data_IF_846006800900
#
_entry.id   IF_846006800900
#
_cell.length_a   1.000
_cell.length_b   1.000
_cell.length_c   1.000
_cell.angle_alpha   90.00
_cell.angle_beta   90.00
_cell.angle_gamma   90.00
#
_symmetry.space_group_name_H-M   'P 1'
#
loop_
_entity.id
_entity.type
_entity.pdbx_description
1 polymer ?
#
# COMPACT_ATOMS: atom_id res chain seq x y z
N UNK A 1 -29.90 17.29 -18.96
CA UNK A 1 -30.77 16.10 -18.99
C UNK A 1 -30.62 15.46 -17.43
N UNK A 2 -31.93 14.55 -17.38
CA UNK A 2 -32.45 14.06 -16.11
C UNK A 2 -30.81 13.59 -15.37
N UNK A 3 -30.71 13.92 -14.31
CA UNK A 3 -29.52 13.31 -13.56
C UNK A 3 -29.69 11.88 -12.71
N UNK A 4 -28.72 10.73 -12.69
CA UNK A 4 -29.47 9.60 -11.83
C UNK A 4 -29.13 9.59 -10.31
N UNK A 5 -29.91 9.47 -9.60
CA UNK A 5 -29.34 8.98 -8.07
C UNK A 5 -29.00 7.55 -8.38
N UNK A 6 -28.03 7.15 -7.77
CA UNK A 6 -27.91 5.54 -7.87
C UNK A 6 -27.59 5.16 -6.61
N UNK A 7 -27.61 3.96 -6.02
CA UNK A 7 -28.21 3.29 -5.50
C UNK A 7 -26.33 3.38 -4.75
N UNK A 8 -25.54 3.87 -3.58
CA UNK A 8 -24.64 4.48 -3.24
C UNK A 8 -23.68 2.90 -2.59
N UNK A 9 -22.62 2.50 -2.66
CA UNK A 9 -21.78 1.40 -1.51
C UNK A 9 -21.94 2.41 -0.49
N UNK A 10 -22.50 2.17 0.67
CA UNK A 10 -21.85 3.05 1.90
C UNK A 10 -21.09 2.49 2.60
N UNK A 11 -20.62 0.74 2.15
CA UNK A 11 -19.36 0.07 2.80
C UNK A 11 -18.58 -0.60 1.58
N UNK A 12 -17.77 -0.66 1.99
CA UNK A 12 -16.45 -1.35 1.11
C UNK A 12 -16.77 -2.82 0.25
N UNK A 13 -17.91 -3.54 1.24
CA UNK A 13 -18.23 -4.64 0.59
C UNK A 13 -19.59 -4.70 0.30
N UNK A 14 -20.27 -3.78 0.09
CA UNK A 14 -21.73 -3.04 -0.18
C UNK A 14 -21.77 -4.29 -1.65
N UNK A 15 -22.77 -5.14 -1.63
CA UNK A 15 -22.94 -5.23 -3.12
C UNK A 15 -24.40 -5.29 -2.99
N UNK A 16 -25.50 -4.94 -1.67
CA UNK A 16 -26.95 -4.44 -1.93
C UNK A 16 -27.00 -3.90 -0.56
N UNK A 17 -28.39 -2.88 -0.56
CA UNK A 17 -28.57 -2.53 0.60
C UNK A 17 -30.06 -1.88 0.18
N UNK A 18 -30.88 -2.35 1.82
CA UNK A 18 -32.02 -2.18 1.56
C UNK A 18 -32.54 -0.69 1.31
N UNK A 19 -33.30 -0.20 0.88
CA UNK A 19 -33.74 0.92 1.06
C UNK A 19 -34.79 1.09 2.13
N UNK A 20 -34.87 2.00 2.61
CA UNK A 20 -35.51 2.00 4.03
C UNK A 20 -36.50 2.99 3.94
N UNK A 21 -36.24 4.25 3.53
CA UNK A 21 -37.24 5.59 3.57
C UNK A 21 -36.62 6.52 2.47
N UNK A 22 -37.96 6.81 1.82
CA UNK A 22 -37.47 8.34 1.33
C UNK A 22 -37.88 9.42 2.10
N UNK A 23 -36.72 10.52 2.38
CA UNK A 23 -37.21 11.59 3.09
C UNK A 23 -37.31 13.03 2.11
N UNK A 24 -37.39 12.70 1.19
CA UNK A 24 -37.75 13.88 -0.01
C UNK A 24 -39.32 13.41 -0.95
N UNK A 25 -39.87 13.95 -1.78
CA UNK A 25 -40.63 13.61 -2.54
C UNK A 25 -40.58 13.70 -4.17
N UNK A 26 -41.44 12.90 -5.29
CA UNK A 26 -41.39 13.58 -6.32
C UNK A 26 -41.67 14.97 -6.07
N UNK A 27 -41.26 15.78 -6.38
CA UNK A 27 -41.26 17.25 -7.07
C UNK A 27 -41.22 18.66 -6.24
N UNK A 28 -40.04 17.72 -4.78
CA UNK A 28 -39.37 18.43 -4.12
C UNK A 28 -38.22 19.33 -4.41
N UNK A 29 -37.84 20.57 -4.28
CA UNK A 29 -36.36 20.61 -4.74
C UNK A 29 -35.21 20.15 -3.60
N UNK A 30 -34.27 20.01 -4.24
CA UNK A 30 -33.21 18.87 -3.59
C UNK A 30 -31.78 19.47 -4.09
N UNK A 31 -31.08 19.95 -2.89
CA UNK A 31 -29.56 20.88 -3.18
C UNK A 31 -29.02 19.76 -3.02
N UNK A 32 -27.37 20.05 -3.19
CA UNK A 32 -26.16 19.22 -3.03
C UNK A 32 -26.30 18.77 -1.52
N UNK A 33 -25.80 18.09 -0.99
CA UNK A 33 -25.35 17.71 0.64
C UNK A 33 -26.79 17.31 1.29
N UNK A 34 -28.09 17.86 0.65
CA UNK A 34 -29.45 17.28 1.39
C UNK A 34 -29.50 15.71 1.65
N UNK A 35 -30.55 15.51 2.56
CA UNK A 35 -30.45 13.90 2.71
C UNK A 35 -31.86 14.04 2.20
N UNK A 36 -31.45 12.85 1.45
CA UNK A 36 -32.80 12.33 0.43
C UNK A 36 -33.49 11.14 0.69
N UNK A 37 -32.61 10.11 1.13
CA UNK A 37 -32.98 8.41 1.40
C UNK A 37 -32.35 8.00 2.57
N UNK A 38 -33.02 7.45 3.03
CA UNK A 38 -32.42 6.17 4.15
C UNK A 38 -32.07 4.94 4.13
N UNK A 39 -30.78 4.31 3.72
CA UNK A 39 -30.45 2.91 3.01
C UNK A 39 -30.14 2.10 4.45
N UNK A 40 -30.58 0.83 4.89
CA UNK A 40 -30.21 0.13 5.75
C UNK A 40 -29.17 -0.83 5.64
N UNK A 41 -28.43 -1.21 6.01
CA UNK A 41 -26.91 -2.36 5.97
C UNK A 41 -26.86 -3.10 6.69
N UNK A 42 -26.18 -4.39 6.67
CA UNK A 42 -25.70 -5.40 7.51
C UNK A 42 -25.30 -5.20 9.15
N UNK A 43 -24.70 -3.46 8.68
CA UNK A 43 -23.96 -2.94 9.79
C UNK A 43 -24.98 -2.23 10.83
N UNK A 44 -25.79 -0.75 9.75
CA UNK A 44 -26.33 0.41 10.12
C UNK A 44 -27.21 0.82 8.88
N UNK A 45 -28.19 1.83 9.51
CA UNK A 45 -28.70 2.66 8.79
C UNK A 45 -28.02 4.13 8.43
N UNK A 46 -27.52 4.16 7.10
CA UNK A 46 -27.20 5.19 6.51
C UNK A 46 -27.91 6.55 5.59
N UNK A 47 -27.85 7.67 6.23
CA UNK A 47 -28.53 8.52 4.97
C UNK A 47 -27.33 8.62 3.97
N UNK A 48 -28.44 9.33 2.57
CA UNK A 48 -27.97 9.23 1.32
C UNK A 48 -28.48 10.73 0.79
N UNK A 49 -27.21 11.45 0.73
CA UNK A 49 -27.26 13.12 0.35
C UNK A 49 -26.67 13.05 -1.42
N UNK A 50 -28.03 14.18 -1.36
CA UNK A 50 -27.74 14.46 -3.18
C UNK A 50 -26.77 14.67 -3.65
N UNK A 51 -25.66 14.31 -4.73
CA UNK A 51 -24.82 14.84 -5.13
C UNK A 51 -24.93 16.11 -6.21
N UNK A 52 -25.79 15.92 -7.04
CA UNK A 52 -26.56 16.69 -7.62
C UNK A 52 -27.85 18.17 -7.51
N UNK A 53 -27.72 19.40 -7.65
CA UNK A 53 -29.14 19.92 -7.07
C UNK A 53 -30.03 20.41 -8.37
N UNK A 54 -31.41 20.26 -8.03
CA UNK A 54 -32.71 19.98 -8.91
C UNK A 54 -33.87 19.77 -8.60
N UNK A 55 -34.74 19.56 -9.07
CA UNK A 55 -36.24 18.70 -8.74
C UNK A 55 -35.80 17.52 -8.41
N UNK A 56 -36.63 16.47 -7.45
CA UNK A 56 -36.69 15.21 -7.33
C UNK A 56 -37.58 14.77 -8.45
N UNK A 57 -37.74 13.98 -9.76
CA UNK A 57 -38.30 14.37 -10.70
C UNK A 57 -39.30 12.90 -10.35
N UNK A 58 -38.22 11.83 -10.44
CA UNK A 58 -39.09 10.27 -10.51
C UNK A 58 -38.43 9.48 -9.20
N UNK A 59 -39.17 9.14 -8.24
CA UNK A 59 -38.55 7.91 -7.97
C UNK A 59 -38.63 6.63 -8.33
N UNK A 60 -37.88 5.82 -8.73
CA UNK A 60 -37.56 4.36 -9.55
C UNK A 60 -37.99 3.47 -8.58
N UNK A 61 -37.54 3.51 -7.36
CA UNK A 61 -37.02 2.03 -6.52
C UNK A 61 -38.09 2.79 -5.23
N UNK A 62 -38.86 2.17 -4.72
CA UNK A 62 -40.20 2.48 -3.52
C UNK A 62 -39.59 2.42 -2.15
N UNK A 63 -39.60 2.62 -1.16
CA UNK A 63 -39.51 2.97 0.20
C UNK A 63 -39.61 1.21 0.64
N UNK A 64 -38.98 0.83 0.95
CA UNK A 64 -39.30 -0.52 1.63
C UNK A 64 -38.38 -1.83 0.91
N UNK A 65 -38.26 -1.17 -0.38
CA UNK A 65 -37.65 -2.59 -1.03
C UNK A 65 -36.07 -2.69 -0.77
N UNK A 66 -36.05 -4.22 -0.37
CA UNK A 66 -35.17 -5.11 0.10
C UNK A 66 -33.58 -5.31 -1.23
N UNK A 67 -33.00 -5.77 -0.59
CA UNK A 67 -31.84 -5.97 -1.44
C UNK A 67 -31.29 -5.55 -3.26
N UNK A 68 -31.46 -4.15 -2.89
CA UNK A 68 -31.19 -3.20 -4.22
C UNK A 68 -29.93 -2.73 -4.32
N UNK A 69 -29.31 -3.97 -5.03
CA UNK A 69 -28.00 -3.49 -6.08
C UNK A 69 -27.32 -1.91 -5.97
N UNK A 70 -25.87 -2.41 -5.86
CA UNK A 70 -25.30 -1.46 -6.03
C UNK A 70 -25.39 -0.32 -7.38
N UNK A 71 -25.00 0.51 -7.81
CA UNK A 71 -24.85 1.34 -9.02
C UNK A 71 -26.26 1.23 -9.54
N UNK A 72 -27.18 0.50 -9.01
CA UNK A 72 -29.02 0.38 -9.26
C UNK A 72 -29.39 2.13 -9.35
N UNK A 73 -30.55 3.06 -10.81
CA UNK A 73 -30.85 3.95 -10.70
C UNK A 73 -31.83 3.77 -9.49
N UNK A 74 -31.93 4.40 -8.42
CA UNK A 74 -33.15 4.57 -7.34
C UNK A 74 -33.61 5.57 -7.38
N UNK A 75 -33.47 6.95 -8.19
CA UNK A 75 -34.31 8.44 -8.62
C UNK A 75 -33.65 8.79 -10.01
N UNK A 76 -34.56 10.02 -10.15
CA UNK A 76 -33.63 10.79 -10.88
C UNK A 76 -34.41 12.51 -10.44
N UNK A 77 -33.09 12.92 -10.68
CA UNK A 77 -32.88 14.92 -10.16
C UNK A 77 -33.28 15.46 -11.61
N UNK A 78 -34.29 16.06 -12.09
CA UNK A 78 -34.28 17.22 -12.79
C UNK A 78 -33.78 18.65 -12.84
N UNK A 79 -32.73 18.82 -13.85
CA UNK A 79 -32.33 20.37 -13.68
C UNK A 79 -33.38 21.53 -14.03
N UNK A 80 -32.87 22.80 -13.19
CA UNK A 80 -34.23 23.74 -13.12
C UNK A 80 -33.89 23.74 -14.84
N UNK A 81 -35.47 24.07 -15.09
CA UNK A 81 -36.22 24.21 -15.95
C UNK A 81 -36.90 22.69 -17.38
N UNK A 82 -36.32 21.88 -16.84
CA UNK A 82 -36.68 20.50 -16.92
C UNK A 82 -38.31 20.05 -17.04
N UNK A 83 -38.28 19.79 -18.11
CA UNK A 83 -40.45 19.72 -18.08
C UNK A 83 -40.60 17.95 -17.46
N UNK A 84 -40.87 17.76 -16.59
CA UNK A 84 -41.03 15.61 -15.93
C UNK A 84 -41.69 15.27 -17.62
N UNK A 85 -42.13 15.57 -18.44
CA UNK A 85 -42.23 14.97 -19.44
C UNK A 85 -41.09 13.98 -20.64
N UNK A 86 -40.61 14.39 -20.00
CA UNK A 86 -38.83 13.81 -20.23
C UNK A 86 -38.46 12.62 -19.85
N UNK A 87 -39.39 12.27 -18.47
CA UNK A 87 -39.37 11.14 -17.92
C UNK A 87 -39.82 9.53 -18.55
N UNK A 88 -40.70 9.78 -20.12
CA UNK A 88 -41.28 8.77 -20.62
C UNK A 88 -40.60 7.88 -21.48
N UNK A 89 -39.51 8.18 -21.61
CA UNK A 89 -38.52 7.30 -22.48
C UNK A 89 -37.66 6.61 -21.83
N UNK A 90 -37.72 5.49 -21.08
CA UNK A 90 -36.70 4.60 -20.79
C UNK A 90 -35.76 3.96 -21.75
N UNK A 91 -34.67 4.50 -22.84
CA UNK A 91 -33.88 3.73 -23.19
C UNK A 91 -32.29 4.11 -22.95
N UNK A 92 -32.08 3.37 -22.33
CA UNK A 92 -30.26 2.99 -22.58
C UNK A 92 -29.37 4.15 -23.06
N UNK A 93 -29.04 5.24 -22.62
CA UNK A 93 -27.71 5.97 -23.77
C UNK A 93 -26.61 5.26 -23.69
N UNK A 94 -26.15 4.31 -24.32
CA UNK A 94 -24.50 4.25 -23.85
C UNK A 94 -23.26 5.30 -23.76
N UNK A 95 -22.63 5.15 -22.20
CA UNK A 95 -22.15 5.98 -22.29
C UNK A 95 -20.05 6.39 -23.85
N UNK A 96 -20.37 7.46 -23.64
CA UNK A 96 -19.43 7.84 -24.87
C UNK A 96 -18.19 8.03 -24.32
N UNK A 97 -17.20 6.59 -24.89
CA UNK A 97 -16.28 6.49 -24.30
C UNK A 97 -15.20 7.64 -24.95
N UNK A 98 -14.58 8.51 -24.72
CA UNK A 98 -13.63 9.84 -25.25
C UNK A 98 -12.51 8.89 -26.10
N UNK A 99 -12.42 8.78 -27.34
CA UNK A 99 -11.81 8.89 -28.31
C UNK A 99 -10.25 9.60 -28.33
N UNK A 100 -9.43 8.30 -28.16
CA UNK A 100 -8.22 8.68 -27.94
C UNK A 100 -7.68 9.51 -29.14
N UNK A 101 -6.54 10.80 -28.45
CA UNK A 101 -6.08 11.60 -29.86
C UNK A 101 -4.97 11.23 -29.88
N UNK A 102 -4.47 10.78 -31.14
CA UNK A 102 -2.97 10.76 -32.34
C UNK A 102 -1.70 11.61 -31.37
N UNK A 103 -1.51 10.08 -30.76
CA UNK A 103 0.69 10.81 -30.36
C UNK A 103 1.32 10.81 -31.74
N UNK A 104 1.68 11.85 -31.97
CA UNK A 104 3.05 12.42 -32.78
C UNK A 104 4.33 11.37 -32.55
N UNK A 105 4.98 11.02 -33.34
CA UNK A 105 5.99 10.14 -33.47
C UNK A 105 7.28 11.26 -33.16
N UNK A 106 8.34 10.42 -32.30
CA UNK A 106 9.41 10.68 -32.11
C UNK A 106 10.00 11.11 -33.31
N UNK A 107 11.32 11.92 -33.17
CA UNK A 107 12.20 11.95 -34.61
C UNK A 107 13.13 10.69 -34.44
N UNK A 108 13.41 10.29 -35.56
CA UNK A 108 15.00 9.19 -35.90
C UNK A 108 15.95 9.89 -35.45
N UNK A 109 16.69 9.03 -34.64
CA UNK A 109 18.30 9.45 -34.27
C UNK A 109 18.89 8.70 -35.01
N UNK A 110 19.87 9.56 -35.44
CA UNK A 110 20.95 8.64 -36.39
C UNK A 110 22.18 8.05 -35.89
N UNK A 111 22.34 6.95 -36.09
CA UNK A 111 23.51 6.19 -35.95
C UNK A 111 25.10 6.71 -36.16
N UNK A 112 25.79 6.84 -34.62
CA UNK A 112 27.15 7.30 -35.29
C UNK A 112 27.84 5.89 -34.92
N UNK A 113 28.20 4.90 -35.01
CA UNK A 113 28.79 3.85 -34.64
C UNK A 113 30.40 4.35 -34.08
N UNK A 114 30.53 3.82 -33.13
CA UNK A 114 32.15 4.31 -32.77
C UNK A 114 32.56 2.63 -32.28
N UNK A 115 33.08 2.24 -33.06
CA UNK A 115 34.12 0.88 -32.53
C UNK A 115 35.04 1.44 -31.53
N UNK A 116 34.92 0.42 -30.40
CA UNK A 116 36.26 0.28 -29.56
C UNK A 116 36.82 -1.05 -28.87
N UNK A 117 37.73 -1.25 -29.56
CA UNK A 117 38.13 -2.91 -29.32
C UNK A 117 38.49 -2.92 -27.82
N UNK A 118 37.77 -3.85 -27.41
CA UNK A 118 37.38 -3.84 -26.04
C UNK A 118 38.10 -5.38 -25.52
N UNK A 119 39.72 -5.09 -24.86
CA UNK A 119 39.93 -6.11 -24.05
C UNK A 119 39.12 -6.38 -22.72
N UNK A 120 38.59 -7.62 -22.49
CA UNK A 120 38.20 -8.07 -21.55
C UNK A 120 38.97 -8.16 -20.67
N UNK A 121 38.81 -7.54 -19.26
CA UNK A 121 39.57 -7.67 -18.02
C UNK A 121 38.85 -9.28 -17.98
N UNK A 122 40.29 -10.47 -17.07
CA UNK A 122 39.76 -11.22 -16.67
C UNK A 122 39.03 -10.78 -15.23
N UNK A 123 37.76 -11.72 -15.11
CA UNK A 123 37.11 -11.74 -13.84
C UNK A 123 38.28 -12.58 -12.71
N UNK A 124 38.10 -11.54 -11.98
CA UNK A 124 38.81 -12.17 -10.61
C UNK A 124 38.13 -13.05 -9.64
N UNK A 125 38.56 -13.96 -8.91
CA UNK A 125 37.39 -15.30 -8.35
C UNK A 125 37.07 -14.16 -7.30
N UNK A 126 35.66 -14.22 -7.25
CA UNK A 126 34.70 -13.81 -6.36
C UNK A 126 35.46 -14.20 -5.03
N UNK A 127 35.29 -12.87 -3.91
CA UNK A 127 35.12 -13.74 -2.78
C UNK A 127 34.22 -14.93 -2.14
N UNK A 128 34.30 -15.69 -1.33
CA UNK A 128 33.37 -16.78 -1.03
C UNK A 128 31.98 -15.67 -0.14
N UNK A 129 31.14 -15.92 -0.84
CA UNK A 129 29.72 -15.08 0.48
C UNK A 129 30.11 -15.62 1.63
N UNK A 130 29.61 -15.45 2.48
CA UNK A 130 29.87 -15.90 4.11
C UNK A 130 28.33 -16.47 4.03
N UNK A 131 28.25 -17.89 4.54
CA UNK A 131 26.87 -17.61 4.49
C UNK A 131 25.87 -17.35 5.62
N UNK A 132 24.23 -17.06 5.68
CA UNK A 132 23.39 -16.58 6.61
C UNK A 132 23.81 -17.60 7.85
N UNK A 133 24.63 -16.91 9.15
CA UNK A 133 24.37 -17.54 10.60
C UNK A 133 23.44 -18.88 10.79
N UNK A 134 24.17 -19.92 10.10
CA UNK A 134 23.37 -20.95 10.16
C UNK A 134 22.56 -21.14 11.46
N UNK A 135 21.49 -21.32 11.57
CA UNK A 135 20.40 -21.29 12.64
C UNK A 135 21.29 -23.04 13.32
N UNK A 136 21.80 -22.79 14.80
CA UNK A 136 22.15 -23.78 15.33
C UNK A 136 21.27 -25.11 15.42
N UNK A 137 22.60 -26.01 15.20
CA UNK A 137 21.67 -27.70 14.96
C UNK A 137 21.16 -28.07 16.18
N UNK A 138 19.59 -28.31 16.27
CA UNK A 138 18.65 -28.67 16.86
C UNK A 138 17.62 -27.24 17.40
N UNK A 139 17.38 -26.24 16.80
CA UNK A 139 16.78 -25.20 16.92
C UNK A 139 15.18 -25.88 16.32
N UNK A 140 14.52 -25.82 17.36
CA UNK A 140 13.27 -26.04 16.91
C UNK A 140 12.54 -24.89 15.78
N UNK A 141 12.21 -25.10 15.01
CA UNK A 141 11.52 -24.19 14.14
C UNK A 141 10.03 -24.77 13.85
N UNK A 142 9.40 -23.65 14.48
CA UNK A 142 7.85 -23.05 14.16
C UNK A 142 7.69 -22.32 13.08
N UNK A 143 6.30 -22.83 12.33
CA UNK A 143 6.13 -22.25 11.08
C UNK A 143 4.97 -21.19 11.88
N UNK A 144 4.73 -20.04 11.66
CA UNK A 144 3.84 -18.94 11.92
C UNK A 144 3.52 -18.60 10.74
N UNK A 145 2.50 -17.15 11.34
CA UNK A 145 1.91 -16.05 9.91
C UNK A 145 2.69 -15.38 10.28
N UNK A 146 2.87 -14.21 9.56
CA UNK A 146 3.65 -12.98 9.74
C UNK A 146 2.89 -12.43 10.97
N UNK A 147 1.95 -12.51 10.90
CA UNK A 147 0.86 -11.77 12.25
C UNK A 147 0.96 -12.08 13.51
N UNK A 148 1.16 -13.45 13.58
CA UNK A 148 1.74 -14.27 15.03
C UNK A 148 2.90 -13.83 15.14
N UNK A 149 3.75 -13.75 14.47
CA UNK A 149 5.24 -13.61 14.79
C UNK A 149 5.71 -12.08 15.05
N UNK A 150 4.77 -10.96 14.39
CA UNK A 150 4.61 -9.36 15.17
C UNK A 150 3.90 -9.27 16.42
N UNK A 151 3.12 -10.16 16.98
CA UNK A 151 2.47 -10.02 17.88
C UNK A 151 3.03 -11.12 18.85
N UNK A 152 3.94 -11.91 18.65
CA UNK A 152 4.86 -12.49 19.66
C UNK A 152 5.73 -11.50 20.14
N UNK A 153 6.57 -11.12 19.25
CA UNK A 153 7.52 -10.07 19.05
C UNK A 153 7.22 -8.91 20.05
N UNK A 154 5.90 -8.16 19.58
CA UNK A 154 5.47 -7.34 21.07
C UNK A 154 5.15 -7.98 22.34
N UNK A 155 4.77 -8.93 22.25
CA UNK A 155 4.32 -9.58 23.47
C UNK A 155 5.42 -9.66 24.56
N UNK A 156 6.86 -10.48 23.64
CA UNK A 156 7.97 -10.96 24.33
C UNK A 156 8.47 -9.53 24.78
N UNK A 157 9.04 -8.46 23.74
CA UNK A 157 9.44 -6.98 24.42
C UNK A 157 8.71 -6.52 25.88
N UNK A 158 7.31 -6.61 25.91
CA UNK A 158 6.47 -6.72 26.59
C UNK A 158 7.06 -7.14 28.46
N UNK A 159 6.73 -8.65 27.96
CA UNK A 159 7.27 -8.78 29.27
C UNK A 159 8.61 -8.82 29.80
N UNK A 160 9.51 -8.76 28.75
CA UNK A 160 10.90 -8.02 29.15
C UNK A 160 11.17 -6.65 29.36
N UNK A 161 10.15 -5.79 29.04
CA UNK A 161 10.55 -4.46 29.42
C UNK A 161 9.37 -3.72 29.97
N UNK A 162 9.37 -3.55 31.18
CA UNK A 162 8.11 -2.72 31.22
C UNK A 162 7.38 -1.45 31.31
N UNK A 163 8.64 -0.92 30.38
CA UNK A 163 8.47 0.92 29.58
C UNK A 163 7.86 0.32 28.21
N UNK A 164 7.65 -0.75 27.60
CA UNK A 164 7.40 -1.34 26.45
C UNK A 164 6.08 -1.12 26.69
N UNK A 165 4.90 -0.22 25.64
CA UNK A 165 3.62 -0.50 25.78
C UNK A 165 3.11 -0.28 24.37
N UNK A 166 1.67 -0.64 23.82
CA UNK A 166 1.17 -0.56 22.48
C UNK A 166 0.44 0.62 22.52
N UNK A 167 0.45 1.45 21.58
CA UNK A 167 -1.28 2.08 21.32
C UNK A 167 -1.25 2.44 20.16
N UNK A 168 -2.49 2.63 19.26
CA UNK A 168 -3.07 3.05 18.34
C UNK A 168 -4.43 2.97 18.30
N UNK A 169 -4.94 2.85 17.07
CA UNK A 169 -6.60 2.84 16.73
C UNK A 169 -7.05 1.06 16.94
N UNK A 170 -7.67 0.72 17.99
CA UNK A 170 -8.08 -0.49 17.69
C UNK A 170 -7.49 -1.59 18.08
N UNK A 171 -6.45 -0.89 18.75
CA UNK A 171 -5.35 -2.07 19.00
C UNK A 171 -5.55 -2.70 20.64
N UNK A 172 -6.16 -2.67 21.46
CA UNK A 172 -7.37 -2.78 22.50
C UNK A 172 -7.97 -3.66 22.75
N UNK A 173 -9.19 -3.09 22.51
CA UNK A 173 -10.32 -4.04 22.29
C UNK A 173 -10.93 -4.51 21.30
N UNK A 174 -10.68 -4.17 19.69
CA UNK A 174 -10.33 -4.71 19.03
C UNK A 174 -9.72 -5.64 18.53
N UNK A 175 -8.67 -5.59 18.98
CA UNK A 175 -7.25 -6.69 19.12
C UNK A 175 -6.95 -6.20 17.49
N UNK A 176 -6.73 -4.90 16.57
CA UNK A 176 -6.05 -4.30 15.40
C UNK A 176 -6.77 -4.94 14.37
N UNK A 177 -7.13 -4.25 13.66
CA UNK A 177 -8.18 -4.32 12.26
C UNK A 177 -7.34 -5.10 11.80
N UNK A 178 -6.36 -5.60 12.00
CA UNK A 178 -5.20 -6.63 11.27
C UNK A 178 -5.37 -8.22 12.69
N UNK A 179 -5.74 -8.01 13.99
CA UNK A 179 -5.57 -8.81 14.61
C UNK A 179 -4.02 -8.80 15.14
N UNK A 180 -3.58 -8.45 14.82
CA UNK A 180 -1.61 -8.71 15.28
C UNK A 180 -1.78 -8.33 16.91
N UNK A 181 -2.65 -7.14 17.62
CA UNK A 181 -2.56 -7.09 18.69
C UNK A 181 -3.50 -7.96 19.91
N UNK A 182 -3.91 -9.34 18.66
CA UNK A 182 -4.64 -10.42 20.17
C UNK A 182 -4.13 -10.27 21.16
N UNK A 183 -4.99 -10.75 22.38
CA UNK A 183 -4.47 -11.28 23.38
C UNK A 183 -3.69 -9.98 24.06
N UNK A 184 -3.02 -9.41 23.44
CA UNK A 184 -2.21 -8.39 24.18
C UNK A 184 -2.50 -7.30 25.76
N UNK A 185 -4.42 -7.37 25.21
CA UNK A 185 -5.17 -6.62 26.23
C UNK A 185 -5.17 -7.31 27.51
N UNK A 186 -5.68 -8.82 27.36
CA UNK A 186 -6.08 -9.91 28.36
C UNK A 186 -4.29 -9.84 29.53
N UNK A 187 -3.16 -9.78 28.51
CA UNK A 187 -2.24 -10.67 29.36
C UNK A 187 -1.64 -9.11 29.98
N UNK A 188 -1.11 -7.63 29.48
CA UNK A 188 -0.93 -6.44 29.82
C UNK A 188 -1.44 -5.58 30.21
N UNK A 189 -2.86 -5.37 30.01
CA UNK A 189 -3.92 -4.70 30.72
C UNK A 189 -4.06 -3.63 30.13
N UNK A 190 -5.16 -2.54 30.44
CA UNK A 190 -5.64 -1.39 29.41
C UNK A 190 -4.19 0.17 30.09
N UNK A 191 -3.57 -0.30 30.90
CA UNK A 191 -2.59 0.77 31.17
C UNK A 191 -1.37 0.80 29.90
N UNK A 192 -1.10 -0.60 29.26
CA UNK A 192 0.16 -0.90 28.14
C UNK A 192 -0.71 -1.04 26.86
N UNK A 193 -1.71 -1.60 26.97
CA UNK A 193 -2.40 -1.38 25.58
C UNK A 193 -3.57 -0.95 25.42
N UNK A 194 -3.13 0.09 24.45
CA UNK A 194 -3.85 1.78 24.69
C UNK A 194 -5.06 1.83 23.23
N UNK A 195 -6.39 1.65 23.41
CA UNK A 195 -6.77 2.48 22.52
C UNK A 195 -6.53 4.16 22.08
N UNK A 196 -6.29 4.32 20.86
CA UNK A 196 -7.17 5.87 21.03
C UNK A 196 -8.01 6.37 20.02
N UNK A 197 -8.40 7.76 19.78
CA UNK A 197 -9.15 8.42 19.03
C UNK A 197 -8.03 8.53 17.65
N UNK A 198 -8.92 8.36 16.50
CA UNK A 198 -8.49 8.81 14.84
C UNK A 198 -7.95 10.05 14.96
N UNK A 199 -6.48 10.07 15.09
CA UNK A 199 -5.86 11.63 15.39
C UNK A 199 -4.78 10.80 14.84
N UNK A 200 -4.29 10.43 13.80
CA UNK A 200 -2.57 10.14 13.44
C UNK A 200 -1.80 10.89 14.11
N UNK A 201 -1.99 12.29 14.22
CA UNK A 201 -0.59 13.53 14.46
C UNK A 201 -0.63 13.75 15.54
N UNK A 202 -2.09 13.33 16.36
CA UNK A 202 -2.48 13.62 18.06
C UNK A 202 -1.47 12.23 18.97
N UNK A 203 -2.08 11.17 18.38
CA UNK A 203 -1.27 9.98 18.82
C UNK A 203 -0.22 9.88 18.97
N UNK A 204 0.67 9.74 17.30
CA UNK A 204 1.58 9.86 17.12
C UNK A 204 2.64 10.81 17.94
N UNK A 205 2.45 11.98 17.69
CA UNK A 205 2.54 12.58 19.07
C UNK A 205 2.82 12.74 20.76
N UNK A 206 1.52 12.12 20.86
CA UNK A 206 1.87 11.38 22.41
C UNK A 206 2.86 10.34 22.43
N UNK A 207 3.15 9.70 21.38
CA UNK A 207 4.00 7.97 21.52
C UNK A 207 5.01 9.17 21.66
N UNK A 208 5.86 10.14 20.33
CA UNK A 208 6.32 10.71 20.54
C UNK A 208 6.93 11.57 22.04
N UNK A 209 5.83 12.25 22.59
CA UNK A 209 6.05 12.71 23.99
C UNK A 209 6.53 11.34 25.18
N UNK A 210 6.08 10.47 24.77
CA UNK A 210 5.88 9.03 26.19
C UNK A 210 7.68 8.84 25.90
N UNK A 211 7.56 8.82 24.54
CA UNK A 211 9.24 8.20 24.25
C UNK A 211 10.34 9.72 25.18
N UNK A 212 10.12 10.52 24.72
CA UNK A 212 10.74 11.35 25.25
C UNK A 212 10.71 11.28 27.21
N UNK A 213 9.97 11.10 27.43
CA UNK A 213 9.69 10.69 28.79
C UNK A 213 10.06 9.69 29.03
N UNK A 214 11.36 8.78 28.57
CA UNK A 214 11.93 7.51 28.69
C UNK A 214 10.89 6.45 28.59
N UNK A 215 9.83 6.22 28.10
CA UNK A 215 9.14 5.34 27.48
C UNK A 215 9.34 5.08 26.66
N UNK A 216 8.56 3.30 25.88
CA UNK A 216 9.54 2.38 24.53
C UNK A 216 7.75 2.31 24.14
N UNK A 217 7.51 3.28 23.50
CA UNK A 217 5.98 2.95 22.79
C UNK A 217 6.56 2.05 21.18
N UNK A 218 4.87 1.30 21.23
CA UNK A 218 4.91 0.71 19.95
C UNK A 218 3.76 1.56 19.42
N UNK A 219 3.78 2.31 18.31
CA UNK A 219 2.61 3.13 18.12
C UNK A 219 2.45 2.70 16.79
N UNK A 220 0.94 2.25 16.76
CA UNK A 220 0.29 1.68 15.23
C UNK A 220 -0.48 2.41 14.87
N UNK A 221 -0.48 2.56 13.80
CA UNK A 221 -1.49 3.16 12.72
C UNK A 221 -2.59 2.17 11.79
N UNK A 222 -3.56 2.12 12.21
CA UNK A 222 -4.61 1.15 11.35
C UNK A 222 -4.13 1.02 9.79
N UNK A 223 -3.78 1.46 9.19
CA UNK A 223 -2.65 1.67 8.13
C UNK A 223 -1.43 2.88 7.77
N UNK A 224 -0.64 1.88 7.24
CA UNK A 224 0.62 2.70 7.32
C UNK A 224 0.25 4.30 6.34
N UNK A 225 -0.59 4.29 5.50
CA UNK A 225 -1.14 5.04 4.67
C UNK A 225 -1.75 6.19 5.29
N UNK A 226 -2.39 6.07 6.38
CA UNK A 226 -2.46 7.36 7.08
C UNK A 226 -1.16 7.81 8.31
N UNK A 227 -0.31 7.27 7.97
CA UNK A 227 1.16 7.61 8.84
C UNK A 227 1.38 8.84 8.62
N UNK A 228 0.79 9.60 7.13
CA UNK A 228 1.37 10.10 6.66
C UNK A 228 0.60 11.60 6.95
N UNK A 229 -0.58 11.33 7.77
CA UNK A 229 -1.35 12.44 8.55
C UNK A 229 -0.09 13.20 10.15
N UNK A 230 0.99 11.84 10.40
CA UNK A 230 1.33 12.19 11.25
C UNK A 230 2.62 12.70 11.15
N UNK A 231 3.27 12.80 9.20
CA UNK A 231 4.15 12.94 9.11
C UNK A 231 5.55 13.45 10.07
N UNK A 232 4.93 14.88 10.30
CA UNK A 232 5.96 15.57 11.25
C UNK A 232 5.99 15.41 12.77
N UNK A 233 5.30 14.28 13.25
CA UNK A 233 5.86 13.47 14.30
C UNK A 233 6.66 12.48 14.10
N UNK A 234 6.92 12.06 13.06
CA UNK A 234 7.54 10.70 12.69
C UNK A 234 9.07 11.45 12.17
N UNK A 235 8.89 12.92 11.58
CA UNK A 235 10.10 13.04 10.68
C UNK A 235 11.11 14.50 11.79
N UNK A 236 10.54 14.96 12.43
CA UNK A 236 10.75 16.39 12.76
C UNK A 236 10.83 16.10 13.90
N UNK A 237 9.62 15.45 14.97
CA UNK A 237 9.59 15.47 16.28
C UNK A 237 10.09 14.07 16.84
N UNK A 238 10.42 12.88 16.35
CA UNK A 238 11.27 11.89 16.57
C UNK A 238 12.28 11.67 15.75
N UNK A 239 12.91 11.49 14.11
CA UNK A 239 14.13 11.57 13.93
C UNK A 239 15.04 12.48 14.27
N UNK A 240 14.54 13.94 13.98
CA UNK A 240 15.40 14.79 14.33
C UNK A 240 15.66 15.58 15.57
N UNK A 241 14.96 15.09 16.92
CA UNK A 241 15.16 16.16 18.10
C UNK A 241 16.37 14.94 18.51
N UNK A 242 17.17 13.44 18.58
CA UNK A 242 18.17 13.41 19.08
C UNK A 242 19.13 14.19 18.16
N UNK A 243 19.53 14.54 17.19
CA UNK A 243 20.16 14.52 16.70
C UNK A 243 20.39 16.58 16.85
N UNK A 244 19.11 17.28 17.21
CA UNK A 244 19.11 18.59 17.64
C UNK A 244 19.43 18.92 19.19
N UNK A 245 19.09 17.90 19.91
CA UNK A 245 20.04 17.85 21.17
C UNK A 245 21.42 17.37 21.48
N UNK A 246 21.71 17.24 20.41
CA UNK A 246 23.23 16.78 20.36
C UNK A 246 23.45 15.17 20.88
N UNK A 247 22.08 14.31 21.10
CA UNK A 247 22.18 13.07 21.37
C UNK A 247 22.15 13.05 22.67
N UNK A 248 21.70 14.06 23.81
CA UNK A 248 21.03 14.14 25.18
C UNK A 248 20.17 13.48 25.39
N UNK A 249 19.04 13.60 23.91
CA UNK A 249 17.48 12.77 24.53
C UNK A 249 17.55 12.27 23.16
N UNK A 250 16.82 10.90 24.18
CA UNK A 250 16.13 9.37 22.91
C UNK A 250 15.16 9.43 22.61
N UNK A 251 15.27 9.14 21.85
CA UNK A 251 13.62 8.94 21.11
C UNK A 251 13.66 7.46 20.82
N UNK A 252 13.24 6.54 21.65
CA UNK A 252 12.83 4.99 22.07
C UNK A 252 11.86 4.93 21.13
N UNK A 253 11.06 4.65 20.08
CA UNK A 253 9.94 4.59 19.53
C UNK A 253 10.05 3.59 18.20
N UNK A 254 8.95 2.57 18.16
CA UNK A 254 9.11 2.09 16.95
C UNK A 254 7.06 2.68 16.54
N UNK A 255 7.29 3.09 15.07
CA UNK A 255 5.69 3.52 14.38
C UNK A 255 6.36 1.79 13.34
N UNK A 256 4.47 1.34 13.76
CA UNK A 256 3.91 0.34 13.07
C UNK A 256 2.81 0.26 11.94
N UNK A 257 2.21 -0.47 11.13
CA UNK A 257 1.25 -0.47 10.66
C UNK A 257 1.25 -0.78 9.39
N UNK A 258 0.07 -1.64 8.88
CA UNK A 258 0.04 -2.46 7.47
C UNK A 258 0.54 -1.41 5.98
N UNK A 259 1.46 -1.76 5.17
CA UNK A 259 2.13 -0.84 3.86
C UNK A 259 1.32 -1.61 2.85
N UNK A 260 1.60 -1.09 1.87
CA UNK A 260 1.38 -1.77 0.17
C UNK A 260 -0.30 -1.61 0.15
N UNK A 261 -0.48 -2.44 -0.91
CA UNK A 261 -1.73 -2.82 -1.12
C UNK A 261 -2.57 -3.74 -0.41
N UNK A 262 -4.15 -3.24 -0.08
CA UNK A 262 -5.09 -3.94 0.70
C UNK A 262 -6.29 -4.36 -0.28
N UNK A 263 -6.97 -5.55 -0.21
CA UNK A 263 -8.22 -6.11 -0.97
C UNK A 263 -9.26 -4.63 -0.62
N UNK A 264 -9.58 -4.13 -2.02
CA UNK A 264 -10.72 -3.67 -2.25
C UNK A 264 -10.77 -2.01 -1.18
N UNK A 265 -9.85 -1.99 -1.11
CA UNK A 265 -9.94 -0.66 0.12
C UNK A 265 -9.78 1.03 -1.11
N UNK A 266 -9.13 0.69 -2.04
CA UNK A 266 -8.70 1.59 -3.09
C UNK A 266 -7.81 2.68 -2.90
N UNK A 267 -7.36 3.88 -3.79
CA UNK A 267 -6.62 4.51 -3.80
C UNK A 267 -5.84 5.21 -2.35
N UNK A 268 -6.42 5.57 -1.44
CA UNK A 268 -6.12 6.51 -0.37
C UNK A 268 -5.93 5.04 1.11
N UNK A 269 -5.94 3.75 0.73
CA UNK A 269 -5.32 2.92 1.83
C UNK A 269 -4.68 1.43 0.91
N UNK A 270 -3.82 2.20 -0.21
CA UNK A 270 -3.42 1.20 -0.87
C UNK A 270 -2.47 1.63 -1.53
N UNK A 271 -1.57 2.02 -0.60
CA UNK A 271 -0.10 3.26 -1.15
C UNK A 271 0.95 2.73 -0.49
N UNK A 272 2.05 2.65 -0.90
CA UNK A 272 3.47 2.27 -0.43
C UNK A 272 4.54 3.55 -0.15
N UNK A 273 4.69 3.57 1.08
CA UNK A 273 5.75 5.12 1.48
C UNK A 273 7.11 4.38 1.86
N UNK A 274 7.28 3.28 1.81
CA UNK A 274 8.78 2.82 2.09
C UNK A 274 10.04 4.05 1.64
N UNK A 275 9.69 4.24 0.49
CA UNK A 275 10.70 5.44 -0.37
C UNK A 275 10.61 6.66 0.49
N UNK A 276 9.83 7.22 1.24
CA UNK A 276 9.65 8.39 1.59
C UNK A 276 10.45 8.54 2.97
N UNK A 277 9.67 7.24 3.85
CA UNK A 277 10.78 7.55 5.32
C UNK A 277 11.86 6.93 5.10
N UNK A 278 12.47 6.02 4.35
CA UNK A 278 13.77 5.49 3.65
C UNK A 278 15.04 6.92 3.57
N UNK A 279 14.15 7.75 3.05
CA UNK A 279 15.02 9.12 2.28
C UNK A 279 15.32 9.57 3.95
N UNK A 280 14.13 9.61 5.30
CA UNK A 280 14.64 10.94 6.20
C UNK A 280 15.70 10.14 6.83
N UNK A 281 17.21 10.94 7.18
CA UNK A 281 17.98 10.52 7.92
C UNK A 281 17.48 10.49 9.89
N UNK A 282 17.86 9.76 10.81
CA UNK A 282 17.77 9.16 11.89
C UNK A 282 16.41 8.07 12.34
N UNK A 283 15.52 8.03 10.95
CA UNK A 283 14.56 6.85 11.15
C UNK A 283 15.21 5.62 10.02
N UNK A 284 15.47 4.18 10.86
CA UNK A 284 15.18 2.74 10.53
C UNK A 284 13.94 2.88 9.72
N UNK A 285 14.39 2.05 8.73
CA UNK A 285 12.98 1.91 8.12
C UNK A 285 12.82 -0.09 7.62
N UNK A 286 12.51 -1.11 8.14
CA UNK A 286 12.12 -2.32 7.66
C UNK A 286 10.36 -2.16 7.28
N UNK A 287 10.75 -3.13 6.13
CA UNK A 287 9.88 -3.62 5.09
C UNK A 287 9.86 -5.08 5.21
N UNK A 288 9.34 -5.71 6.19
CA UNK A 288 9.40 -7.33 6.26
C UNK A 288 8.50 -7.85 4.80
N UNK A 289 8.61 -8.53 4.19
CA UNK A 289 7.96 -9.15 3.49
C UNK A 289 7.18 -10.23 3.86
N UNK A 290 5.51 -10.03 3.41
CA UNK A 290 5.28 -11.80 3.52
C UNK A 290 5.56 -12.70 3.37
N UNK A 291 4.92 -13.84 3.64
CA UNK A 291 5.59 -15.29 2.85
C UNK A 291 4.85 -15.19 1.77
N UNK A 292 4.31 -14.22 1.51
CA UNK A 292 3.42 -14.99 -0.06
C UNK A 292 4.32 -14.03 -1.17
N UNK A 293 5.04 -12.66 -0.56
CA UNK A 293 5.56 -12.01 -1.99
C UNK A 293 7.02 -12.82 -1.72
N UNK A 294 7.37 -13.30 -0.89
CA UNK A 294 8.73 -14.11 -1.03
C UNK A 294 8.61 -15.49 -2.17
N UNK A 295 7.24 -16.14 -1.63
CA UNK A 295 6.77 -16.77 -2.71
C UNK A 295 6.31 -16.56 -3.50
N UNK A 296 5.44 -15.68 -4.26
CA UNK A 296 5.85 -15.09 -5.31
C UNK A 296 6.99 -15.11 -6.31
N UNK A 297 7.84 -14.40 -5.68
CA UNK A 297 9.57 -14.22 -6.26
C UNK A 297 10.23 -15.71 -6.16
N UNK A 298 9.87 -16.92 -5.64
CA UNK A 298 10.42 -18.03 -5.95
C UNK A 298 9.82 -18.58 -6.66
N UNK A 299 8.86 -18.39 -6.49
CA UNK A 299 7.63 -19.22 -7.94
C UNK A 299 8.35 -18.40 -9.39
N UNK A 300 8.58 -17.38 -9.33
CA UNK A 300 9.45 -16.80 -10.89
C UNK A 300 10.86 -17.46 -10.96
N UNK A 301 11.48 -17.81 -9.90
CA UNK A 301 13.09 -18.18 -9.55
C UNK A 301 12.58 -19.71 -10.72
N UNK A 302 11.54 -20.28 -10.11
CA UNK A 302 11.02 -21.95 -10.17
C UNK A 302 10.80 -21.60 -11.86
N UNK A 303 10.07 -21.10 -12.50
CA UNK A 303 9.40 -20.80 -13.36
C UNK A 303 10.66 -20.11 -14.55
N UNK A 304 12.01 -19.59 -14.32
CA UNK A 304 12.77 -19.48 -14.49
C UNK A 304 14.01 -20.49 -15.01
N UNK A 305 14.35 -21.31 -13.93
CA UNK A 305 14.75 -22.60 -14.22
C UNK A 305 14.54 -23.67 -14.64
N UNK A 306 13.22 -23.95 -14.86
CA UNK A 306 12.43 -24.65 -16.16
C UNK A 306 13.23 -24.59 -17.38
N UNK A 307 13.10 -23.29 -18.08
CA UNK A 307 14.20 -22.21 -19.16
C UNK A 307 15.42 -21.88 -18.65
N UNK A 308 16.11 -22.48 -18.26
CA UNK A 308 17.74 -22.92 -17.70
C UNK A 308 18.48 -21.74 -17.28
N UNK A 309 17.08 -20.58 -16.36
CA UNK A 309 17.63 -18.97 -15.82
C UNK A 309 17.79 -19.46 -14.49
N UNK A 310 19.17 -19.70 -13.63
CA UNK A 310 19.51 -19.69 -12.30
C UNK A 310 19.10 -18.30 -11.31
N UNK A 311 18.43 -18.03 -10.74
CA UNK A 311 17.48 -16.87 -10.52
C UNK A 311 18.57 -16.70 -9.43
N UNK A 312 18.66 -15.93 -8.50
CA UNK A 312 19.33 -15.63 -6.96
C UNK A 312 17.78 -14.83 -6.35
N UNK A 313 17.06 -14.61 -5.59
CA UNK A 313 16.40 -14.19 -4.68
C UNK A 313 16.60 -13.34 -3.63
N UNK A 314 16.94 -12.30 -3.27
CA UNK A 314 17.23 -11.49 -2.63
C UNK A 314 15.88 -10.63 -1.50
N UNK A 315 15.38 -10.75 -0.59
CA UNK A 315 14.70 -10.31 0.32
C UNK A 315 15.12 -9.17 1.02
N UNK A 316 15.28 -7.89 1.39
CA UNK A 316 15.89 -6.83 1.79
C UNK A 316 15.61 -6.53 3.48
N UNK A 317 14.00 -6.91 3.40
CA UNK A 317 13.21 -7.09 4.85
C UNK A 317 13.85 -5.21 5.25
N UNK A 318 15.07 -5.17 5.17
CA UNK A 318 15.50 -3.49 6.00
C UNK A 318 16.11 -2.67 4.55
N UNK A 319 15.17 -1.43 4.56
CA UNK A 319 15.31 -0.51 3.72
C UNK A 319 16.85 0.72 4.24
N UNK A 320 16.70 0.85 5.16
CA UNK A 320 17.52 1.79 5.89
C UNK A 320 17.59 1.21 7.57
N UNK A 321 19.46 1.25 7.63
CA UNK A 321 20.53 0.78 6.22
C UNK A 321 19.93 -0.05 5.36
N UNK A 322 20.30 -0.14 4.29
CA UNK A 322 20.46 -1.18 3.37
C UNK A 322 21.17 -2.01 3.16
N UNK A 323 21.33 -3.34 3.16
CA UNK A 323 22.06 -4.25 2.95
C UNK A 323 22.74 -3.89 1.52
N UNK A 324 23.76 -2.87 0.98
CA UNK A 324 24.36 -2.72 0.08
C UNK A 324 25.54 -3.95 -0.38
N UNK A 325 25.93 -4.44 0.51
CA UNK A 325 27.19 -5.21 0.19
C UNK A 325 26.15 -6.53 -0.65
N UNK A 326 25.10 -7.23 0.28
CA UNK A 326 24.37 -8.44 -0.02
C UNK A 326 24.26 -8.62 -1.65
N UNK A 327 23.55 -6.85 -1.82
CA UNK A 327 23.03 -6.66 -3.63
C UNK A 327 24.06 -6.78 -4.42
N UNK A 328 25.34 -6.02 -3.98
CA UNK A 328 26.62 -5.65 -5.15
C UNK A 328 27.19 -6.99 -4.70
N UNK A 329 27.40 -8.27 -4.17
CA UNK A 329 28.13 -9.79 -4.15
C UNK A 329 27.08 -10.25 -5.09
N UNK A 330 26.13 -10.24 -5.14
CA UNK A 330 25.08 -11.19 -6.30
C UNK A 330 25.38 -10.29 -7.17
N UNK A 331 24.98 -8.95 -7.58
CA UNK A 331 25.55 -8.53 -8.82
C UNK A 331 27.16 -8.38 -9.63
N UNK A 332 28.05 -8.56 -8.96
CA UNK A 332 28.90 -9.48 -9.10
C UNK A 332 29.53 -10.70 -9.62
N UNK A 333 28.43 -11.37 -9.04
CA UNK A 333 28.19 -12.53 -9.43
C UNK A 333 27.44 -13.15 -10.58
N UNK A 334 26.13 -12.28 -10.84
CA UNK A 334 25.61 -12.88 -12.03
C UNK A 334 25.19 -11.77 -12.85
N UNK A 335 26.45 -10.88 -12.64
CA UNK A 335 26.35 -9.65 -14.30
C UNK A 335 25.01 -8.95 -14.41
N UNK A 336 23.66 -9.33 -13.62
CA UNK A 336 21.97 -8.48 -13.50
C UNK A 336 21.59 -8.77 -12.53
N UNK A 337 20.63 -7.82 -12.92
CA UNK A 337 19.62 -7.70 -11.68
C UNK A 337 18.56 -7.27 -11.84
N UNK A 338 17.31 -7.33 -12.01
CA UNK A 338 15.84 -7.12 -11.68
C UNK A 338 15.43 -6.74 -9.83
N UNK A 339 15.14 -5.33 -9.89
CA UNK A 339 14.59 -5.26 -8.74
C UNK A 339 12.85 -5.31 -9.16
N UNK A 340 12.25 -5.70 -7.73
CA UNK A 340 10.75 -5.74 -7.37
C UNK A 340 9.89 -4.96 -6.30
N UNK A 341 9.31 -4.42 -6.35
CA UNK A 341 8.89 -3.39 -5.53
C UNK A 341 6.82 -2.97 -5.80
N UNK A 342 6.33 -3.18 -4.98
CA UNK A 342 4.61 -2.78 -5.39
C UNK A 342 4.76 -1.61 -5.10
N UNK A 343 5.89 -0.32 -4.95
CA UNK A 343 5.89 1.07 -4.65
C UNK A 343 5.97 1.09 -6.43
N UNK A 344 5.51 2.51 -6.90
CA UNK A 344 6.14 3.01 -7.71
C UNK A 344 7.00 2.90 -8.19
N UNK A 345 7.23 3.15 -9.28
CA UNK A 345 8.43 3.50 -10.01
C UNK A 345 9.26 4.37 -9.87
N UNK A 346 8.62 5.85 -9.96
CA UNK A 346 9.31 7.14 -9.84
C UNK A 346 9.68 7.20 -8.64
N UNK A 347 10.99 7.40 -8.61
CA UNK A 347 11.57 7.60 -6.71
C UNK A 347 11.30 6.59 -5.94
N UNK A 348 11.42 5.12 -6.46
CA UNK A 348 11.20 4.01 -5.54
C UNK A 348 12.43 3.74 -5.20
N UNK A 349 12.54 2.58 -3.90
CA UNK A 349 13.50 1.75 -3.37
C UNK A 349 14.83 1.17 -4.59
N UNK A 350 13.66 0.83 -5.60
CA UNK A 350 14.33 0.01 -6.81
C UNK A 350 15.16 1.21 -7.83
N UNK A 351 14.77 2.34 -7.55
CA UNK A 351 15.72 3.50 -8.04
C UNK A 351 16.46 3.71 -7.40
N UNK A 352 16.87 3.84 -5.78
CA UNK A 352 18.31 3.86 -4.97
C UNK A 352 19.34 2.29 -5.37
N UNK A 353 18.77 1.10 -4.94
CA UNK A 353 19.36 0.28 -5.50
C UNK A 353 20.16 0.31 -6.80
N UNK A 354 19.29 0.53 -7.96
CA UNK A 354 19.85 1.32 -9.14
C UNK A 354 21.27 1.90 -9.12
N UNK A 355 21.17 3.30 -8.54
CA UNK A 355 22.18 4.05 -8.36
C UNK A 355 23.24 3.37 -7.70
N UNK A 356 22.93 2.73 -6.73
CA UNK A 356 24.25 1.59 -5.33
C UNK A 356 25.03 0.66 -6.87
N UNK A 357 24.32 0.45 -7.24
CA UNK A 357 24.77 -0.66 -8.47
C UNK A 357 25.75 0.36 -9.38
N UNK A 358 25.00 0.91 -10.05
CA UNK A 358 25.97 2.02 -11.36
C UNK A 358 27.12 2.53 -10.15
N UNK A 359 27.33 2.80 -8.96
CA UNK A 359 27.96 3.25 -8.45
C UNK A 359 29.12 2.25 -8.15
N UNK A 360 28.83 1.24 -7.66
CA UNK A 360 29.71 0.12 -7.02
C UNK A 360 29.82 -0.99 -7.84
N UNK A 361 29.25 -1.44 -8.60
CA UNK A 361 29.30 -2.79 -9.66
C UNK A 361 28.73 -2.30 -10.97
N UNK A 362 29.45 -0.75 -11.64
CA UNK A 362 28.97 -0.74 -12.88
C UNK A 362 29.94 -1.63 -13.46
N UNK A 363 30.98 -2.00 -13.34
CA UNK A 363 32.02 -2.61 -14.41
C UNK A 363 31.12 -4.60 -14.65
N UNK A 364 30.62 -4.86 -14.01
CA UNK A 364 30.35 -6.10 -13.63
C UNK A 364 28.61 -6.19 -14.48
N UNK A 365 27.86 -5.14 -14.95
CA UNK A 365 26.71 -5.14 -15.46
C UNK A 365 26.65 -5.77 -16.87
N UNK A 366 25.82 -7.29 -17.01
CA UNK A 366 26.11 -7.57 -18.22
C UNK A 366 24.86 -6.61 -19.24
N UNK A 367 24.01 -5.76 -18.61
CA UNK A 367 22.63 -5.35 -18.69
C UNK A 367 22.15 -4.39 -17.66
N UNK A 368 21.40 -3.89 -18.21
CA UNK A 368 20.74 -2.74 -17.38
C UNK A 368 19.97 -3.01 -16.05
N UNK A 369 19.80 -2.14 -15.31
CA UNK A 369 19.04 -2.52 -14.09
C UNK A 369 17.52 -2.84 -14.63
N UNK A 370 16.54 -3.68 -14.62
CA UNK A 370 15.03 -3.67 -14.63
C UNK A 370 14.63 -3.44 -13.88
N UNK A 371 13.50 -2.61 -13.93
CA UNK A 371 12.60 -2.64 -12.65
C UNK A 371 11.58 -2.88 -12.65
N UNK A 372 11.00 -3.68 -12.13
CA UNK A 372 9.55 -4.16 -12.14
C UNK A 372 8.69 -3.53 -11.13
N UNK A 373 7.79 -2.50 -11.12
CA UNK A 373 7.06 -1.63 -10.06
C UNK A 373 5.64 -1.85 -9.82
N UNK A 374 5.06 -1.21 -9.17
CA UNK A 374 3.73 -0.80 -9.51
C UNK A 374 3.67 -0.23 -10.43
N UNK A 375 2.26 -0.13 -11.13
CA UNK A 375 1.52 1.08 -12.34
C UNK A 375 1.74 2.88 -11.51
N UNK A 376 1.91 3.28 -12.23
CA UNK A 376 2.05 4.65 -11.73
C UNK A 376 0.36 5.46 -12.04
N UNK A 377 -0.16 4.77 -11.78
CA UNK A 377 -1.99 5.09 -10.95
C UNK A 377 -1.99 5.09 -9.62
N UNK A 378 -3.29 5.58 -9.22
CA UNK A 378 -3.78 5.19 -7.66
C UNK A 378 -4.33 3.75 -7.76
N UNK A 379 -4.12 3.25 -6.76
CA UNK A 379 -4.79 1.78 -7.12
C UNK A 379 -6.36 2.07 -7.48
N UNK A 380 -6.67 1.14 -8.26
CA UNK A 380 -8.19 1.11 -8.51
C UNK A 380 -9.14 0.35 -7.47
N UNK A 381 -10.53 0.39 -7.11
CA UNK A 381 -10.76 -0.20 -6.65
C UNK A 381 -11.38 -1.60 -7.41
N UNK A 382 -11.52 -2.13 -8.14
CA UNK A 382 -11.91 -2.90 -8.89
C UNK A 382 -10.83 -4.19 -8.54
N UNK A 383 -11.08 -4.92 -8.35
CA UNK A 383 -10.04 -6.00 -7.50
C UNK A 383 -9.42 -6.64 -9.20
N UNK A 384 -10.01 -7.02 -10.07
CA UNK A 384 -9.20 -6.17 -11.78
C UNK A 384 -8.07 -6.00 -12.19
N UNK A 385 -8.50 -4.79 -11.77
CA UNK A 385 -7.72 -3.42 -11.93
C UNK A 385 -6.92 -3.27 -10.90
N UNK A 386 -6.87 -3.50 -9.87
CA UNK A 386 -6.09 -3.78 -8.81
C UNK A 386 -5.02 -4.40 -8.76
N UNK A 387 -5.43 -5.63 -9.59
CA UNK A 387 -4.42 -6.78 -9.83
C UNK A 387 -3.20 -6.49 -11.32
N UNK A 388 -4.12 -5.44 -11.68
CA UNK A 388 -3.08 -4.57 -13.17
C UNK A 388 -2.30 -3.92 -12.81
N UNK A 389 -2.60 -3.41 -11.46
CA UNK A 389 -2.11 -2.53 -10.65
C UNK A 389 -0.79 -2.67 -10.25
N UNK A 390 -0.88 -3.91 -9.80
CA UNK A 390 0.50 -4.42 -9.03
C UNK A 390 1.67 -5.27 -9.65
N UNK A 391 2.67 -5.57 -9.40
CA UNK A 391 3.56 -6.30 -10.08
C UNK A 391 3.46 -7.71 -10.11
N UNK A 392 3.54 -8.69 -11.31
CA UNK A 392 3.25 -9.90 -11.76
C UNK A 392 4.05 -10.91 -11.67
N UNK A 393 3.96 -11.95 -11.31
CA UNK A 393 4.81 -13.17 -11.59
C UNK A 393 5.56 -13.29 -13.02
N UNK A 394 4.37 -12.92 -13.94
CA UNK A 394 5.09 -12.88 -15.07
C UNK A 394 5.41 -11.70 -15.51
N UNK A 395 5.45 -10.66 -15.00
CA UNK A 395 6.64 -9.52 -15.25
C UNK A 395 7.77 -9.69 -14.57
N UNK A 396 7.83 -10.14 -13.88
CA UNK A 396 9.13 -10.17 -12.98
C UNK A 396 10.02 -11.26 -14.16
N UNK A 397 9.26 -12.50 -14.76
CA UNK A 397 10.27 -13.66 -15.65
C UNK A 397 10.11 -12.72 -17.12
N UNK A 398 9.28 -11.96 -17.37
CA UNK A 398 9.54 -10.94 -18.96
C UNK A 398 11.27 -10.07 -18.47
N UNK A 399 10.93 -9.55 -17.21
CA UNK A 399 12.44 -8.83 -16.45
C UNK A 399 13.79 -9.74 -17.00
N UNK A 400 13.19 -11.02 -15.94
CA UNK A 400 14.64 -11.22 -15.93
C UNK A 400 14.84 -11.93 -17.32
N UNK A 401 13.92 -12.09 -17.99
CA UNK A 401 14.61 -13.01 -19.86
C UNK A 401 14.80 -11.74 -20.03
N UNK A 402 14.75 -10.46 -20.03
CA UNK A 402 15.21 -9.60 -21.28
C UNK A 402 16.78 -8.91 -20.39
N UNK A 403 16.86 -8.91 -19.15
CA UNK A 403 18.04 -8.92 -18.79
C UNK A 403 19.20 -9.74 -19.56
N UNK A 404 18.78 -10.91 -19.59
CA UNK A 404 19.48 -12.40 -20.17
C UNK A 404 19.29 -12.15 -21.37
N UNK A 405 18.61 -11.29 -22.00
CA UNK A 405 18.44 -11.02 -23.58
C UNK A 405 17.99 -12.42 -24.42
N UNK A 406 16.85 -13.43 -23.64
CA UNK A 406 16.10 -14.32 -24.33
C UNK A 406 14.55 -13.27 -24.13
#
# INVERSE_FOLDING_TARGET
MPTQVLMPALSPTMEKGNLSKWLKKEGDTVKSGDVIAEIETDKATMEVEAVDEGTLGKILVPEGTADVAVNTPIAMILAEGEDAAALKDGKQVPAKQPTPAKADEPPKKSEAQAKTDGVKPAAAPAAPVEPEPDVPEGTELVTMTMREALRDAMAEEMRRDPDVFVMGEEVAEYQGAYKVTQGLLEEFGARRVIDTPITEHGFAGLGVGAALAGLKPVVEFMTFNFAMQAMDQLINSAAKTPYMSGGQVRVSIVFRGPNGPAARVAAQHSQDYSAWYSHVPGLKVIAPSTAADAKGLLKAADELAKENISAEVIDLRTLKPMDSDTIIASVKKTGRIVTVEEGWKQSGVGAEIAARVMEQAFDYLDAPVERVCGKDVPMPYAANLEKLALPSVAEVIEAAKAVCYR
#
